data_IF_793599898726
#
_entry.id   IF_793599898726
#
_cell.length_a   1.000
_cell.length_b   1.000
_cell.length_c   1.000
_cell.angle_alpha   90.00
_cell.angle_beta   90.00
_cell.angle_gamma   90.00
#
_symmetry.space_group_name_H-M   'P 1'
#
loop_
_entity.id
_entity.type
_entity.pdbx_description
1 polymer ?
#
# COMPACT_ATOMS: atom_id res chain seq x y z
N UNK A 1 1.42 6.78 12.26
CA UNK A 1 1.24 5.92 12.05
C UNK A 1 2.10 5.21 10.94
N UNK A 2 3.56 5.84 10.61
CA UNK A 2 4.58 5.49 9.61
C UNK A 2 4.19 5.61 7.89
N UNK A 3 3.24 6.44 7.60
CA UNK A 3 3.10 6.90 6.59
C UNK A 3 3.90 7.74 5.45
N UNK A 4 4.77 8.81 6.17
CA UNK A 4 5.24 9.03 6.00
C UNK A 4 6.65 8.74 5.74
N UNK A 5 7.28 7.92 7.00
CA UNK A 5 8.28 7.48 6.71
C UNK A 5 8.13 6.34 5.73
N UNK A 6 7.23 5.71 5.21
CA UNK A 6 7.24 4.35 4.41
C UNK A 6 7.45 5.36 2.26
N UNK A 7 6.66 6.52 2.47
CA UNK A 7 6.87 7.11 1.35
C UNK A 7 8.00 7.70 1.00
N UNK A 8 8.30 8.16 1.95
CA UNK A 8 9.75 8.96 2.20
C UNK A 8 11.18 7.73 1.51
N UNK A 9 10.86 6.35 2.08
CA UNK A 9 11.37 5.18 1.99
C UNK A 9 11.06 5.03 0.54
N UNK A 10 10.30 5.07 -0.06
CA UNK A 10 9.48 4.66 -1.73
C UNK A 10 10.33 5.59 -2.47
N UNK A 11 9.81 6.77 -2.38
CA UNK A 11 10.87 7.93 -2.69
C UNK A 11 12.45 7.71 -2.71
N UNK A 12 13.09 7.87 -1.99
CA UNK A 12 14.24 7.18 -1.68
C UNK A 12 14.76 6.15 -2.50
N UNK A 13 14.16 4.94 -2.77
CA UNK A 13 13.97 4.02 -3.61
C UNK A 13 14.40 4.19 -5.10
N UNK A 14 12.81 5.59 -5.77
CA UNK A 14 13.10 5.04 -7.08
C UNK A 14 13.92 6.35 -7.48
N UNK A 15 14.47 7.33 -6.64
CA UNK A 15 15.74 8.62 -6.71
C UNK A 15 16.78 7.82 -6.57
N UNK A 16 17.37 6.39 -5.94
CA UNK A 16 18.53 5.46 -5.81
C UNK A 16 18.59 4.97 -7.27
N UNK A 17 17.56 4.19 -7.43
CA UNK A 17 17.22 2.90 -8.93
C UNK A 17 17.29 3.06 -10.00
N UNK A 18 16.23 4.74 -10.41
CA UNK A 18 15.71 5.07 -11.63
C UNK A 18 16.03 6.50 -11.82
N UNK A 19 16.41 6.91 -13.21
CA UNK A 19 16.27 8.47 -13.32
C UNK A 19 14.96 8.98 -13.65
N UNK A 20 13.98 9.51 -12.78
CA UNK A 20 12.89 10.31 -12.96
C UNK A 20 12.61 11.78 -12.43
N UNK A 21 12.07 12.62 -12.86
CA UNK A 21 11.84 13.71 -12.23
C UNK A 21 10.76 13.59 -11.50
N UNK A 22 11.23 13.44 -9.99
CA UNK A 22 9.90 13.66 -8.81
C UNK A 22 9.65 14.71 -8.34
N UNK A 23 8.32 15.28 -8.42
CA UNK A 23 7.72 16.40 -7.22
C UNK A 23 7.03 15.82 -5.93
N UNK A 24 7.24 16.52 -4.77
CA UNK A 24 6.16 16.45 -3.88
C UNK A 24 5.88 17.39 -3.60
N UNK A 25 4.38 17.21 -3.10
CA UNK A 25 3.68 18.49 -2.54
C UNK A 25 3.37 17.88 -0.80
N UNK A 26 3.58 18.49 -0.20
CA UNK A 26 3.80 18.51 1.16
C UNK A 26 3.32 19.03 2.72
N UNK A 27 2.81 18.69 3.38
CA UNK A 27 2.52 19.87 4.56
C UNK A 27 2.45 19.41 5.96
N UNK A 28 3.74 19.75 6.30
CA UNK A 28 4.79 20.29 6.18
C UNK A 28 5.69 19.00 5.30
N UNK A 29 6.64 19.68 4.92
CA UNK A 29 7.86 18.45 4.06
C UNK A 29 8.60 18.29 5.75
N UNK A 30 8.52 16.67 6.30
CA UNK A 30 8.88 16.18 6.79
C UNK A 30 10.79 15.38 6.73
N UNK A 31 11.09 14.91 5.62
CA UNK A 31 12.09 14.16 4.92
C UNK A 31 12.77 15.15 3.63
N UNK A 32 13.52 15.95 4.07
CA UNK A 32 14.58 16.59 2.87
C UNK A 32 15.36 14.97 2.32
N UNK A 33 14.97 15.25 0.82
CA UNK A 33 15.83 14.34 -0.12
C UNK A 33 16.84 15.11 -0.65
N UNK A 34 17.89 14.47 -1.18
CA UNK A 34 19.04 14.94 -1.72
C UNK A 34 18.74 13.87 -3.32
N UNK A 35 19.28 15.00 -4.56
CA UNK A 35 19.44 13.80 -5.69
C UNK A 35 20.41 13.32 -6.00
N UNK A 36 19.58 11.88 -6.32
CA UNK A 36 20.92 10.80 -6.80
C UNK A 36 20.92 10.57 -8.29
N UNK A 37 20.49 9.33 -8.98
CA UNK A 37 19.90 9.70 -10.15
C UNK A 37 18.62 10.22 -11.03
N UNK A 38 17.72 10.36 -9.64
CA UNK A 38 16.65 11.36 -10.07
C UNK A 38 16.92 12.82 -9.66
N UNK A 39 15.87 13.53 -9.87
CA UNK A 39 15.62 15.24 -10.07
C UNK A 39 14.87 15.19 -8.63
N UNK A 40 14.66 15.98 -7.63
CA UNK A 40 14.01 15.71 -6.59
C UNK A 40 13.35 17.27 -6.02
N UNK A 41 11.97 17.83 -6.83
CA UNK A 41 11.59 19.25 -6.20
C UNK A 41 10.27 19.10 -5.54
N UNK A 42 10.81 19.39 -4.06
CA UNK A 42 9.80 19.39 -3.02
C UNK A 42 9.23 20.76 -2.52
N UNK A 43 8.24 20.53 -2.35
CA UNK A 43 7.27 21.99 -2.39
C UNK A 43 6.58 21.84 -0.95
N UNK A 44 6.17 22.97 -0.23
CA UNK A 44 5.25 22.88 0.99
C UNK A 44 4.26 23.64 0.47
N UNK A 45 3.22 23.26 1.24
CA UNK A 45 1.90 24.02 1.52
C UNK A 45 2.04 25.14 2.35
N UNK A 46 1.40 26.22 1.72
CA UNK A 46 1.61 27.76 2.63
C UNK A 46 2.99 28.58 2.67
N UNK A 47 4.28 27.77 1.85
CA UNK A 47 5.23 28.33 1.35
C UNK A 47 5.53 28.32 0.23
N UNK A 48 5.59 27.43 -0.58
CA UNK A 48 5.62 27.20 -2.07
C UNK A 48 4.19 27.00 -3.31
N UNK A 49 3.80 26.62 -2.67
CA UNK A 49 2.01 26.51 -2.93
C UNK A 49 0.64 26.96 -1.65
N UNK A 50 -0.02 27.23 -2.11
CA UNK A 50 -1.40 27.82 -1.67
C UNK A 50 -1.85 26.70 -1.04
N UNK A 51 -2.31 25.22 -1.63
CA UNK A 51 -3.32 24.05 -1.48
C UNK A 51 -2.42 23.11 -2.50
N UNK A 52 -2.52 21.97 -1.79
CA UNK A 52 -2.18 21.03 -2.54
C UNK A 52 -2.75 20.49 -4.46
N UNK A 53 -4.48 20.68 -4.57
CA UNK A 53 -4.71 21.35 -5.54
C UNK A 53 -4.04 21.99 -6.79
N UNK A 54 -3.72 23.17 -6.07
CA UNK A 54 -3.17 23.88 -7.11
C UNK A 54 -1.46 23.71 -7.26
N UNK A 55 -0.42 23.20 -6.40
CA UNK A 55 0.21 22.32 -6.30
C UNK A 55 0.60 21.68 -7.53
N UNK A 56 -0.80 20.49 -7.36
CA UNK A 56 -0.70 19.13 -8.25
C UNK A 56 -0.81 19.76 -9.48
N UNK A 57 -1.92 20.98 -9.80
CA UNK A 57 -2.08 21.09 -11.47
C UNK A 57 -1.05 22.08 -12.03
N UNK A 58 0.09 22.13 -11.22
CA UNK A 58 0.83 23.32 -11.77
C UNK A 58 2.05 22.55 -11.94
N UNK A 59 2.64 21.03 -10.94
CA UNK A 59 3.29 20.44 -10.99
C UNK A 59 3.55 19.50 -12.46
N UNK A 60 2.24 19.21 -13.08
CA UNK A 60 1.94 18.76 -14.04
C UNK A 60 2.39 19.24 -15.48
N UNK A 61 2.73 20.52 -15.78
CA UNK A 61 3.43 20.78 -16.37
C UNK A 61 5.03 21.28 -16.63
N UNK A 62 5.53 20.55 -15.54
CA UNK A 62 6.42 20.39 -15.32
C UNK A 62 7.34 19.07 -15.69
N UNK A 63 6.73 18.13 -16.66
CA UNK A 63 7.13 16.61 -17.41
C UNK A 63 7.93 15.77 -15.88
N UNK A 64 6.73 15.63 -15.12
CA UNK A 64 7.40 14.84 -13.77
C UNK A 64 7.01 13.68 -14.14
N UNK A 65 7.89 12.60 -13.48
CA UNK A 65 7.38 11.00 -13.72
C UNK A 65 6.53 10.43 -12.37
N UNK A 66 7.27 11.13 -11.15
CA UNK A 66 7.04 10.55 -10.28
C UNK A 66 6.29 12.08 -9.26
N UNK A 67 5.09 11.98 -8.75
CA UNK A 67 4.15 12.88 -8.22
C UNK A 67 3.86 12.29 -6.59
N UNK A 68 4.68 13.20 -5.56
CA UNK A 68 3.80 12.76 -4.36
C UNK A 68 3.12 13.63 -3.64
N UNK A 69 1.85 13.51 -3.79
CA UNK A 69 0.79 14.55 -2.81
C UNK A 69 0.48 14.14 -1.01
N UNK A 70 1.33 14.99 -0.73
CA UNK A 70 1.15 14.06 0.90
C UNK A 70 0.34 13.61 1.22
N UNK A 71 -0.85 14.43 1.34
CA UNK A 71 -2.35 13.27 1.95
C UNK A 71 -3.52 14.26 0.73
N UNK A 72 -4.56 13.40 0.43
CA UNK A 72 -5.77 13.93 -0.48
C UNK A 72 -6.71 13.57 0.59
N UNK A 73 -7.16 15.34 0.78
CA UNK A 73 -8.79 15.03 1.95
C UNK A 73 -9.58 15.99 1.11
N UNK A 74 -10.00 16.29 0.04
CA UNK A 74 -10.54 16.81 -0.68
C UNK A 74 -10.82 17.02 -2.18
N UNK A 75 -12.18 17.11 -2.42
CA UNK A 75 -12.11 16.34 -4.06
C UNK A 75 -11.67 16.94 -4.95
N UNK A 76 -10.71 18.26 -4.88
CA UNK A 76 -10.20 19.03 -5.85
C UNK A 76 -8.88 18.41 -6.12
N UNK A 77 -8.54 17.73 -5.40
CA UNK A 77 -7.07 17.30 -4.82
C UNK A 77 -7.08 15.78 -5.47
N UNK A 78 -8.18 15.23 -5.31
CA UNK A 78 -8.43 13.45 -5.30
C UNK A 78 -8.42 13.49 -7.11
N UNK A 79 -9.33 14.87 -7.93
CA UNK A 79 -9.83 14.26 -8.85
C UNK A 79 -8.42 14.90 -9.74
N UNK A 80 -7.99 15.73 -9.21
CA UNK A 80 -6.92 15.93 -10.22
C UNK A 80 -5.50 14.74 -10.19
N UNK A 81 -5.36 14.03 -8.77
CA UNK A 81 -4.37 12.97 -8.57
C UNK A 81 -4.85 11.96 -9.31
N UNK A 82 -6.42 11.83 -9.50
CA UNK A 82 -6.96 10.19 -10.68
C UNK A 82 -6.45 11.28 -12.03
N UNK A 83 -6.47 12.06 -12.27
CA UNK A 83 -6.26 12.56 -13.51
C UNK A 83 -4.71 12.72 -13.78
N UNK A 84 -3.79 12.86 -12.76
CA UNK A 84 -2.42 12.50 -13.23
C UNK A 84 -2.08 11.15 -13.49
N UNK A 85 -2.78 10.59 -12.54
CA UNK A 85 -2.78 8.88 -12.85
C UNK A 85 -2.87 8.34 -14.42
N UNK A 86 -3.97 8.88 -14.36
CA UNK A 86 -4.79 8.49 -16.20
C UNK A 86 -3.71 9.07 -16.95
N UNK A 87 -2.97 10.28 -16.60
CA UNK A 87 -1.96 10.68 -17.85
C UNK A 87 -0.57 10.15 -17.94
N UNK A 88 -0.15 9.23 -17.21
CA UNK A 88 0.94 8.15 -16.62
C UNK A 88 1.48 8.36 -15.77
N UNK A 89 1.32 9.05 -15.27
CA UNK A 89 2.26 9.94 -13.92
C UNK A 89 2.11 8.49 -12.74
N UNK A 90 3.25 8.26 -11.96
CA UNK A 90 3.22 7.18 -10.90
C UNK A 90 2.71 8.41 -9.45
N UNK A 91 1.68 8.16 -9.18
CA UNK A 91 1.26 9.25 -7.91
C UNK A 91 0.77 8.44 -6.93
N UNK A 92 2.07 9.24 -6.03
CA UNK A 92 1.82 8.43 -4.60
C UNK A 92 1.42 9.21 -3.73
N UNK A 93 0.38 8.96 -2.76
CA UNK A 93 -0.87 9.63 -1.73
C UNK A 93 -1.15 8.95 -0.46
N UNK A 94 -1.44 9.77 0.68
CA UNK A 94 -1.71 9.52 1.72
C UNK A 94 -3.55 9.08 2.27
N UNK A 95 -3.81 7.98 2.90
CA UNK A 95 -4.94 8.79 3.03
C UNK A 95 -5.22 8.14 4.71
N UNK A 96 -6.21 9.07 5.31
CA UNK A 96 -6.54 8.58 7.26
C UNK A 96 -7.47 7.24 6.90
N UNK A 97 -7.24 6.51 6.53
CA UNK A 97 -8.55 4.93 6.58
C UNK A 97 -7.83 3.85 7.21
N UNK A 98 -8.15 3.07 7.55
CA UNK A 98 -7.87 1.17 8.31
C UNK A 98 -7.16 0.39 7.42
N UNK A 99 -7.79 0.53 5.72
CA UNK A 99 -7.47 -0.87 5.49
C UNK A 99 -7.54 -0.64 4.21
N UNK A 100 -7.81 -1.35 3.39
CA UNK A 100 -7.78 -0.93 1.59
C UNK A 100 -9.41 -0.68 0.81
N UNK A 101 -10.26 -1.71 1.49
CA UNK A 101 -11.46 -1.10 1.35
C UNK A 101 -12.41 -0.06 1.74
N UNK A 102 -11.56 0.13 3.03
CA UNK A 102 -12.07 1.54 3.41
C UNK A 102 -11.44 2.66 2.57
N UNK A 103 -10.14 2.40 1.73
CA UNK A 103 -9.39 3.89 1.02
C UNK A 103 -10.22 4.13 0.06
N UNK A 104 -10.56 2.68 -0.81
CA UNK A 104 -11.44 2.89 -1.80
C UNK A 104 -12.55 3.67 -1.68
N UNK A 105 -13.17 3.18 -0.68
CA UNK A 105 -14.87 3.98 -0.51
C UNK A 105 -14.68 5.08 -0.06
N UNK A 106 -13.21 5.69 0.49
CA UNK A 106 -13.10 7.21 0.52
C UNK A 106 -12.63 8.17 -0.06
N UNK A 107 -12.26 7.25 -1.21
CA UNK A 107 -11.61 8.43 -2.37
C UNK A 107 -13.06 8.38 -2.99
N UNK A 108 -13.65 7.25 -3.38
CA UNK A 108 -15.12 7.64 -3.47
C UNK A 108 -15.95 8.49 -3.47
N UNK A 109 -16.27 8.27 -2.16
CA UNK A 109 -17.15 8.60 -1.14
C UNK A 109 -17.27 10.01 -1.47
N UNK A 110 -15.95 10.77 -2.20
CA UNK A 110 -15.64 12.67 -1.88
C UNK A 110 -16.74 13.24 -3.24
N UNK A 111 -16.68 12.16 -4.07
CA UNK A 111 -18.20 12.37 -5.28
C UNK A 111 -19.49 12.44 -5.50
N UNK A 112 -19.89 12.99 -6.10
CA UNK A 112 -21.07 13.47 -6.10
C UNK A 112 -21.93 11.96 -6.62
N UNK A 113 -23.34 11.25 -6.01
CA UNK A 113 -23.50 10.30 -6.23
C UNK A 113 -23.67 9.19 -7.44
N UNK A 114 -24.10 10.71 -8.54
CA UNK A 114 -23.93 10.14 -9.85
C UNK A 114 -22.83 9.78 -10.93
N UNK A 115 -21.64 10.48 -9.85
CA UNK A 115 -20.31 10.58 -10.91
C UNK A 115 -19.81 9.42 -10.18
N UNK A 116 -20.04 8.59 -8.53
CA UNK A 116 -19.38 7.56 -8.47
C UNK A 116 -18.82 6.33 -9.22
N UNK A 117 -20.18 6.06 -9.99
CA UNK A 117 -19.92 4.75 -10.83
C UNK A 117 -18.58 4.71 -12.01
N UNK A 118 -18.15 6.35 -12.23
CA UNK A 118 -17.15 6.62 -13.43
C UNK A 118 -16.05 6.80 -12.46
N UNK A 119 -15.83 7.41 -11.37
CA UNK A 119 -14.70 7.13 -10.61
C UNK A 119 -14.69 5.77 -10.28
N UNK A 120 -14.99 5.33 -9.88
CA UNK A 120 -14.92 3.52 -9.56
C UNK A 120 -14.54 2.72 -10.86
N UNK A 121 -14.61 2.90 -12.08
CA UNK A 121 -14.18 2.33 -13.24
C UNK A 121 -12.60 2.93 -13.60
N UNK A 122 -12.84 4.29 -13.35
CA UNK A 122 -11.01 5.26 -13.32
C UNK A 122 -10.21 4.67 -12.61
N UNK A 123 -10.83 4.57 -11.34
CA UNK A 123 -9.65 4.19 -9.94
C UNK A 123 -9.44 2.78 -10.12
N UNK A 124 -10.29 1.83 -10.75
CA UNK A 124 -9.85 0.35 -10.55
C UNK A 124 -9.06 0.08 -12.06
N UNK A 125 -8.58 1.30 -13.25
CA UNK A 125 -7.69 0.99 -14.14
C UNK A 125 -6.41 1.58 -13.72
N UNK A 126 -6.22 2.59 -13.11
CA UNK A 126 -4.95 3.57 -12.35
C UNK A 126 -4.68 3.03 -11.04
N UNK A 127 -5.59 2.24 -9.95
CA UNK A 127 -4.76 2.03 -8.82
C UNK A 127 -3.36 1.07 -8.87
N UNK A 128 -2.45 0.99 -8.56
CA UNK A 128 -1.88 -0.09 -8.46
C UNK A 128 -1.58 -0.72 -7.41
N UNK A 129 -1.59 -0.22 -6.19
CA UNK A 129 -1.75 -0.99 -4.75
C UNK A 129 -1.90 0.02 -3.60
N UNK A 130 -2.45 -0.60 -2.13
CA UNK A 130 -2.60 0.07 -1.20
C UNK A 130 -1.94 -0.33 -0.33
N UNK A 131 -1.66 0.05 0.75
CA UNK A 131 -0.22 -0.46 1.48
C UNK A 131 -0.92 0.28 3.20
N UNK A 132 -1.48 -0.38 3.41
CA UNK A 132 -2.17 0.03 5.39
C UNK A 132 -1.30 -0.17 6.46
N UNK A 133 -0.96 0.81 7.41
CA UNK A 133 -0.25 -0.13 8.09
C UNK A 133 -0.81 0.34 10.14
N UNK A 134 -0.87 -0.45 10.79
CA UNK A 134 -0.85 -0.54 11.87
C UNK A 134 0.58 -0.75 12.77
N UNK A 135 0.81 0.45 14.01
CA UNK A 135 2.09 0.40 14.87
C UNK A 135 1.53 -0.30 16.15
N UNK A 136 2.48 -1.65 16.09
CA UNK A 136 2.03 -2.72 17.12
C UNK A 136 3.34 -2.46 18.03
N UNK A 137 3.08 -2.32 19.87
CA UNK A 137 3.81 -2.45 20.85
C UNK A 137 4.88 -3.33 20.62
N UNK A 138 6.17 -3.21 20.68
CA UNK A 138 6.69 -4.38 20.67
C UNK A 138 7.08 -4.82 22.15
N UNK A 139 7.12 -6.30 22.53
CA UNK A 139 7.01 -7.36 23.08
C UNK A 139 7.82 -6.88 24.31
N UNK A 140 9.18 -6.46 23.80
CA UNK A 140 10.63 -6.28 24.42
C UNK A 140 10.39 -4.82 25.08
N UNK A 141 9.17 -4.12 25.00
CA UNK A 141 8.83 -2.66 25.45
C UNK A 141 10.14 -0.99 24.53
N UNK A 142 10.58 -1.56 23.78
CA UNK A 142 11.16 -0.84 23.00
C UNK A 142 10.72 -0.19 21.41
N UNK A 143 9.61 0.61 22.14
CA UNK A 143 9.22 1.20 20.47
C UNK A 143 8.00 0.25 19.86
N UNK A 144 7.73 0.64 18.54
CA UNK A 144 6.50 0.12 17.95
C UNK A 144 7.19 -0.77 16.65
N UNK A 145 6.66 -1.93 16.15
CA UNK A 145 6.73 -2.49 14.98
C UNK A 145 5.48 -2.16 14.02
N UNK A 146 5.68 -2.03 12.74
CA UNK A 146 4.41 -2.35 11.90
C UNK A 146 3.95 -3.42 11.50
N UNK A 147 2.74 -4.03 11.61
CA UNK A 147 1.42 -4.61 11.10
C UNK A 147 1.27 -3.89 10.17
N UNK A 148 1.55 -4.52 8.78
CA UNK A 148 1.74 -4.13 7.37
C UNK A 148 0.27 -4.73 6.33
N UNK A 149 -0.24 -4.20 5.84
CA UNK A 149 -1.70 -4.79 4.91
C UNK A 149 -1.33 -4.27 3.08
N UNK A 150 -0.77 -5.35 2.48
CA UNK A 150 -0.61 -5.03 1.05
C UNK A 150 -1.36 -5.71 0.26
N UNK A 151 -2.13 -4.75 -0.63
CA UNK A 151 -3.23 -4.63 -1.96
C UNK A 151 -2.57 -4.78 -3.11
N UNK A 152 -2.11 -5.64 -3.93
CA UNK A 152 -2.31 -5.09 -5.15
C UNK A 152 -3.19 -5.02 -5.96
N UNK A 153 -3.19 -4.29 -7.33
CA UNK A 153 -4.29 -4.35 -7.92
C UNK A 153 -4.21 -5.57 -8.98
N UNK A 154 -5.10 -6.58 -8.68
CA UNK A 154 -4.89 -7.68 -9.84
C UNK A 154 -6.24 -7.41 -11.02
N UNK A 155 -6.05 -8.01 -11.92
CA UNK A 155 -7.92 -8.15 -12.32
C UNK A 155 -8.70 -8.32 -11.93
N UNK A 156 -8.74 -9.25 -10.94
CA UNK A 156 -9.88 -9.72 -9.61
C UNK A 156 -9.97 -8.40 -8.47
N UNK A 157 -8.98 -8.18 -8.46
CA UNK A 157 -9.05 -6.63 -7.66
C UNK A 157 -10.06 -5.26 -8.31
N UNK A 158 -9.66 -5.51 -9.53
CA UNK A 158 -10.20 -4.24 -10.82
C UNK A 158 -11.39 -4.21 -10.54
N UNK A 159 -12.03 -5.57 -11.00
CA UNK A 159 -13.28 -6.05 -11.04
C UNK A 159 -14.05 -5.42 -9.69
N UNK A 160 -13.51 -5.94 -8.14
CA UNK A 160 -13.85 -5.77 -6.98
C UNK A 160 -14.08 -3.58 -6.74
N UNK A 161 -13.28 -3.12 -7.03
CA UNK A 161 -13.14 -1.75 -7.12
C UNK A 161 -13.83 -1.42 -8.41
N UNK A 162 -14.39 -2.03 -9.28
CA UNK A 162 -15.37 -1.40 -10.17
C UNK A 162 -16.78 -1.79 -9.66
N UNK A 163 -17.24 -2.50 -9.26
CA UNK A 163 -18.51 -3.11 -8.86
C UNK A 163 -18.75 -2.84 -6.95
N UNK A 164 -19.95 -1.98 -6.71
CA UNK A 164 -19.51 -1.40 -5.31
C UNK A 164 -19.61 -2.38 -4.57
N UNK A 165 -21.17 -4.07 -4.91
CA UNK A 165 -21.03 -4.76 -4.18
C UNK A 165 -19.86 -6.06 -3.77
N UNK A 166 -19.15 -5.75 -4.62
CA UNK A 166 -17.77 -6.73 -4.53
C UNK A 166 -16.78 -6.15 -3.82
N UNK A 167 -16.96 -4.90 -3.27
CA UNK A 167 -15.94 -3.81 -2.46
C UNK A 167 -15.61 -4.73 -1.01
N UNK A 168 -16.58 -5.68 -0.68
CA UNK A 168 -16.49 -6.18 0.63
C UNK A 168 -15.03 -7.49 -0.18
N UNK A 169 -15.27 -7.87 -0.59
CA UNK A 169 -14.19 -9.07 -1.19
C UNK A 169 -13.07 -9.21 -1.56
N UNK A 170 -12.68 -7.57 -1.29
CA UNK A 170 -10.95 -7.49 -1.68
C UNK A 170 -10.50 -7.87 -0.39
N UNK A 171 -10.73 -8.11 0.46
CA UNK A 171 -10.05 -8.72 1.84
C UNK A 171 -9.49 -10.07 1.53
N UNK A 172 -10.68 -10.97 1.00
CA UNK A 172 -10.01 -12.44 0.59
C UNK A 172 -9.45 -12.67 -0.32
N UNK A 173 -9.48 -11.60 -1.96
CA UNK A 173 -8.58 -11.50 -2.48
C UNK A 173 -7.11 -11.13 -2.32
N UNK A 174 -7.33 -10.56 -1.47
CA UNK A 174 -6.11 -10.00 -0.53
C UNK A 174 -4.98 -11.35 0.03
N UNK A 175 -5.85 -12.02 1.15
CA UNK A 175 -5.69 -12.81 1.70
C UNK A 175 -5.20 -14.37 0.80
N UNK A 176 -6.10 -13.97 -0.48
CA UNK A 176 -5.39 -15.14 -1.11
C UNK A 176 -4.43 -14.85 -2.26
N UNK A 177 -4.02 -14.06 -2.34
CA UNK A 177 -2.80 -13.37 -3.39
C UNK A 177 -1.75 -13.34 -2.62
N UNK A 178 -1.08 -14.31 -1.90
CA UNK A 178 -0.11 -13.89 -0.93
C UNK A 178 1.09 -14.62 -1.94
N UNK A 179 0.73 -15.76 -2.16
CA UNK A 179 1.81 -16.26 -3.32
C UNK A 179 2.32 -15.85 -4.52
N UNK A 180 0.70 -15.42 -5.17
CA UNK A 180 1.61 -15.16 -6.29
C UNK A 180 1.72 -13.59 -6.78
N UNK A 181 1.38 -12.49 -5.68
CA UNK A 181 1.29 -11.07 -5.92
C UNK A 181 2.28 -10.48 -4.51
N UNK A 182 2.58 -11.24 -3.84
CA UNK A 182 2.88 -10.58 -2.53
C UNK A 182 2.01 -9.89 -1.87
N UNK A 183 0.85 -10.23 -1.91
CA UNK A 183 0.12 -9.57 -0.97
C UNK A 183 -0.17 -9.83 0.59
N UNK A 184 -0.65 -9.14 1.00
CA UNK A 184 -0.76 -9.58 2.64
C UNK A 184 -1.60 -8.74 3.35
N UNK A 185 -2.76 -9.78 4.40
CA UNK A 185 -3.46 -9.11 5.35
C UNK A 185 -2.74 -8.34 6.53
N UNK A 186 -3.58 -7.92 7.27
CA UNK A 186 -3.14 -7.54 8.68
C UNK A 186 -3.22 -8.71 9.74
N UNK A 187 -3.99 -9.39 9.46
CA UNK A 187 -3.86 -10.80 10.39
C UNK A 187 -3.04 -11.90 9.96
N UNK A 188 -2.68 -11.94 8.74
CA UNK A 188 -1.05 -12.26 8.29
C UNK A 188 -0.03 -11.86 8.88
N UNK A 189 0.16 -10.24 8.70
CA UNK A 189 1.56 -10.21 9.50
C UNK A 189 1.60 -9.85 10.51
N UNK A 190 0.07 -9.64 11.69
CA UNK A 190 0.22 -9.93 13.02
C UNK A 190 0.34 -11.25 13.46
N UNK A 191 0.03 -12.25 12.54
CA UNK A 191 0.57 -13.79 13.15
C UNK A 191 1.86 -13.83 12.94
N UNK A 192 2.89 -13.19 11.87
CA UNK A 192 4.34 -13.48 11.50
C UNK A 192 4.55 -12.61 12.69
N UNK A 193 4.47 -11.56 12.58
CA UNK A 193 5.02 -10.63 14.30
C UNK A 193 5.07 -11.34 15.39
N UNK A 194 3.83 -12.01 15.72
CA UNK A 194 3.78 -12.80 16.78
C UNK A 194 4.96 -14.66 16.82
N UNK A 195 4.96 -14.35 15.38
CA UNK A 195 5.58 -15.96 15.83
C UNK A 195 7.01 -15.60 15.53
N UNK A 196 7.57 -14.20 14.82
CA UNK A 196 8.84 -13.68 15.18
C UNK A 196 9.79 -13.54 16.38
N UNK A 197 8.64 -13.53 17.46
CA UNK A 197 8.70 -12.97 18.97
C UNK A 197 8.56 -11.14 18.86
N UNK A 198 8.06 -10.48 18.37
CA UNK A 198 8.14 -8.75 17.91
C UNK A 198 7.37 -8.69 19.05
N UNK A 199 6.17 -9.15 19.13
CA UNK A 199 4.86 -8.72 19.94
C UNK A 199 4.32 -9.90 20.54
N UNK A 200 3.41 -9.90 22.31
CA UNK A 200 2.92 -10.71 22.54
C UNK A 200 1.53 -11.23 22.03
N UNK A 201 1.04 -12.15 22.81
CA UNK A 201 -0.58 -13.14 22.44
C UNK A 201 -1.34 -11.45 22.55
N UNK A 202 -1.10 -10.70 23.37
CA UNK A 202 -2.47 -9.88 23.80
C UNK A 202 -2.46 -8.98 23.16
N UNK A 203 -0.92 -8.52 22.34
CA UNK A 203 -0.88 -7.97 21.21
C UNK A 203 -1.73 -7.88 20.15
N UNK A 204 -1.13 -9.81 19.71
CA UNK A 204 -1.66 -10.16 18.92
C UNK A 204 -3.14 -9.57 18.66
N UNK A 205 -3.90 -10.97 19.79
CA UNK A 205 -5.56 -10.53 19.83
C UNK A 205 -5.88 -9.18 19.66
N UNK A 206 -5.12 -8.31 20.83
CA UNK A 206 -5.74 -6.48 20.85
C UNK A 206 -5.86 -5.86 18.82
N UNK A 207 -4.83 -6.32 17.76
CA UNK A 207 -4.00 -5.71 16.86
C UNK A 207 -4.98 -6.40 15.69
N UNK A 208 -5.42 -7.62 16.12
CA UNK A 208 -5.99 -8.18 14.93
C UNK A 208 -7.19 -7.84 14.18
N UNK A 209 -7.93 -7.75 12.70
CA UNK A 209 -8.62 -7.86 12.66
C UNK A 209 -9.87 -8.67 12.73
N UNK A 210 -9.42 -10.51 13.19
CA UNK A 210 -10.35 -11.13 13.40
C UNK A 210 -9.38 -11.72 14.62
N UNK A 211 -9.88 -11.53 16.31
CA UNK A 211 -9.13 -11.86 17.39
C UNK A 211 -9.35 -13.60 17.23
N UNK A 212 -10.74 -14.38 17.03
CA UNK A 212 -10.91 -15.95 17.32
C UNK A 212 -9.68 -15.92 16.50
N UNK A 213 -10.01 -16.14 14.82
CA UNK A 213 -9.11 -16.35 13.70
C UNK A 213 -7.68 -16.33 14.04
N UNK A 214 -6.79 -15.05 14.63
CA UNK A 214 -5.68 -15.28 15.34
C UNK A 214 -5.61 -16.19 16.79
N UNK A 215 -6.30 -16.33 17.41
CA UNK A 215 -6.19 -17.51 18.43
C UNK A 215 -6.57 -18.89 17.90
N UNK A 216 -7.21 -19.08 17.39
CA UNK A 216 -7.18 -20.95 16.40
C UNK A 216 -5.71 -20.82 15.69
N UNK A 217 -5.15 -19.73 15.18
CA UNK A 217 -4.23 -20.23 13.87
C UNK A 217 -3.17 -20.05 15.54
N UNK A 218 -2.74 -19.61 16.44
CA UNK A 218 -1.34 -19.87 17.38
C UNK A 218 -1.91 -21.00 17.99
N UNK A 219 -3.27 -21.73 18.10
CA UNK A 219 -2.67 -23.13 18.68
C UNK A 219 -3.30 -24.06 17.50
N UNK A 220 -2.79 -23.78 16.73
CA UNK A 220 -2.17 -24.73 15.35
C UNK A 220 -3.73 -25.07 14.74
N UNK A 221 -4.85 -24.68 14.68
CA UNK A 221 -5.97 -24.70 14.35
C UNK A 221 -6.21 -24.01 13.20
N UNK A 222 -5.66 -24.53 12.05
CA UNK A 222 -5.32 -23.76 10.49
C UNK A 222 -6.96 -24.11 9.75
N UNK A 223 -7.20 -22.47 9.38
CA UNK A 223 -8.32 -22.40 8.21
C UNK A 223 -8.31 -23.84 7.16
N UNK A 224 -8.79 -24.17 5.96
CA UNK A 224 -8.93 -24.84 4.99
C UNK A 224 -7.67 -24.27 4.23
N UNK A 225 -7.73 -22.59 3.92
CA UNK A 225 -7.44 -21.55 3.51
C UNK A 225 -5.89 -21.47 3.99
N UNK A 226 -5.53 -21.70 5.05
CA UNK A 226 -4.51 -21.22 5.35
C UNK A 226 -3.39 -22.72 5.34
N UNK A 227 -3.87 -23.87 5.34
CA UNK A 227 -3.36 -24.86 4.78
C UNK A 227 -3.02 -25.10 3.46
N UNK A 228 -4.21 -24.41 2.64
CA UNK A 228 -3.81 -24.48 1.25
C UNK A 228 -2.73 -23.51 0.84
N UNK A 229 -2.75 -22.39 1.49
CA UNK A 229 -1.58 -21.61 1.28
C UNK A 229 0.11 -21.68 1.85
N UNK A 230 -0.01 -22.30 2.72
CA UNK A 230 1.27 -23.08 3.39
C UNK A 230 1.80 -24.18 2.45
N UNK A 231 0.82 -25.03 1.80
CA UNK A 231 1.34 -26.24 0.95
C UNK A 231 1.67 -25.40 -0.32
N UNK A 232 1.25 -24.16 -0.84
CA UNK A 232 1.61 -23.33 -1.39
C UNK A 232 2.73 -22.78 -1.90
N UNK A 233 3.26 -22.34 -0.63
CA UNK A 233 4.52 -21.48 -0.36
C UNK A 233 5.67 -22.45 -0.29
N UNK A 234 5.38 -24.02 0.22
CA UNK A 234 6.47 -24.93 0.74
C UNK A 234 6.40 -25.22 -0.98
N UNK A 235 6.03 -25.29 -1.96
CA UNK A 235 5.79 -25.96 -3.14
C UNK A 235 6.70 -25.15 -4.01
N UNK A 236 6.55 -23.72 -3.54
CA UNK A 236 7.07 -22.60 -4.22
C UNK A 236 8.63 -22.80 -4.00
N UNK A 237 9.22 -22.87 -2.74
CA UNK A 237 10.40 -22.30 -1.86
C UNK A 237 10.99 -23.97 -2.63
N UNK A 238 10.57 -24.68 -3.25
CA UNK A 238 11.47 -25.75 -3.65
C UNK A 238 11.75 -25.69 -5.54
N UNK A 239 10.73 -25.31 -5.73
CA UNK A 239 11.01 -24.81 -7.28
C UNK A 239 12.05 -24.17 -7.27
N UNK A 240 12.12 -22.84 -6.51
CA UNK A 240 13.51 -22.25 -6.47
C UNK A 240 14.42 -22.38 -6.02
N UNK A 241 14.67 -23.18 -5.11
CA UNK A 241 16.13 -24.04 -4.73
C UNK A 241 16.42 -24.84 -5.97
N UNK A 242 15.64 -25.67 -6.93
CA UNK A 242 15.97 -26.55 -8.21
C UNK A 242 16.35 -25.32 -9.20
N UNK A 243 16.22 -24.18 -8.86
CA UNK A 243 16.33 -23.57 -10.25
C UNK A 243 17.53 -22.52 -9.64
N UNK A 244 18.03 -22.17 -8.42
CA UNK A 244 19.02 -22.05 -8.19
C UNK A 244 20.89 -23.24 -8.22
N UNK A 245 20.00 -24.08 -7.97
CA UNK A 245 21.02 -25.60 -8.24
C UNK A 245 21.39 -26.09 -9.44
N UNK A 246 20.35 -26.01 -10.31
CA UNK A 246 20.92 -25.95 -11.85
C UNK A 246 21.76 -24.78 -12.36
N UNK A 247 21.79 -23.53 -12.30
CA UNK A 247 22.11 -22.23 -12.33
C UNK A 247 24.14 -22.87 -12.02
N UNK A 248 24.20 -23.62 -10.81
CA UNK A 248 25.97 -23.66 -10.45
C UNK A 248 26.05 -24.53 -10.75
N UNK A 249 26.07 -25.98 -12.18
CA UNK A 249 26.46 -26.69 -12.50
C UNK A 249 26.88 -26.26 -14.28
N UNK A 250 26.99 -25.06 -14.64
CA UNK A 250 26.85 -24.50 -15.90
C UNK A 250 28.29 -23.65 -16.12
N UNK A 251 29.40 -23.69 -14.86
CA UNK A 251 30.83 -22.83 -14.74
C UNK A 251 31.42 -23.61 -14.73
#
# INVERSE_FOLDING_TARGET
>A
SGKTTTLAAMLDHVNTFRRENIITIEDPIEYLHKDKKSTISQREVGMDVQMFSRGLRACLREDPDVILVGEMRDLDTIETALLAAETGHLVLSTLHTLDAPESINRIISVFAPHHQRQVRLQLSSILRAIISMRLVPRMDGQGRVPAVEVMITTPYIQECIAEKEKTGLIRDAIAAGVSQYGMQTFDQSIYQLYRDGYISFEQGMKYSTNSEAFKLRVMGIQSTLDIALEEMEKSMSKVERFEEGEGAKEE
#
